data_IF_592781710680
#
_entry.id   IF_592781710680
#
_cell.length_a   1.000
_cell.length_b   1.000
_cell.length_c   1.000
_cell.angle_alpha   90.00
_cell.angle_beta   90.00
_cell.angle_gamma   90.00
#
_symmetry.space_group_name_H-M   'P 1'
#
loop_
_entity.id
_entity.type
_entity.pdbx_description
1 polymer ?
#
# COMPACT_ATOMS: atom_id res chain seq x y z
N UNK A 1 14.25 13.22 -5.02
CA UNK A 1 14.68 12.02 -4.55
C UNK A 1 14.42 11.82 -2.90
N UNK A 2 13.18 10.83 -2.80
CA UNK A 2 12.97 10.36 -1.43
C UNK A 2 12.06 9.37 -1.90
N UNK A 3 11.55 8.95 -2.60
CA UNK A 3 10.12 8.06 -2.55
C UNK A 3 10.52 6.73 -1.93
N UNK A 4 11.66 6.18 -1.97
CA UNK A 4 11.86 5.36 -1.98
C UNK A 4 11.59 4.48 -0.15
N UNK A 5 12.38 5.99 0.31
CA UNK A 5 12.02 5.78 1.88
C UNK A 5 11.12 6.03 2.42
N UNK A 6 9.91 7.13 1.85
CA UNK A 6 8.67 7.31 2.17
C UNK A 6 7.66 5.90 2.60
N UNK A 7 8.15 4.66 1.00
CA UNK A 7 7.42 4.10 0.76
C UNK A 7 7.39 2.49 2.20
N UNK A 8 9.17 2.65 2.17
CA UNK A 8 9.68 1.58 2.95
C UNK A 8 9.26 1.90 4.61
N UNK A 9 9.05 2.96 5.21
CA UNK A 9 8.69 3.63 6.54
C UNK A 9 6.78 3.38 6.42
N UNK A 10 6.04 3.44 5.22
CA UNK A 10 5.04 2.95 5.22
C UNK A 10 4.59 1.69 5.25
N UNK A 11 5.63 0.88 4.56
CA UNK A 11 5.64 -0.37 4.55
C UNK A 11 5.68 -1.26 6.37
N UNK A 12 6.53 -0.61 6.73
CA UNK A 12 7.14 -0.84 8.39
C UNK A 12 5.91 -0.58 9.22
N UNK A 13 4.68 -1.71 9.19
CA UNK A 13 3.71 -1.05 9.98
C UNK A 13 4.11 -1.83 12.02
N UNK A 14 5.56 -1.79 11.76
CA UNK A 14 5.49 -2.23 13.41
C UNK A 14 5.49 -1.44 14.30
N UNK A 15 5.38 0.10 14.32
CA UNK A 15 5.33 1.35 15.44
C UNK A 15 3.60 1.31 15.55
N UNK A 16 2.74 0.12 15.66
CA UNK A 16 1.32 0.13 15.84
C UNK A 16 1.72 -0.39 17.16
N UNK A 17 1.12 0.11 18.38
CA UNK A 17 1.02 -0.38 19.55
C UNK A 17 0.15 -1.43 19.69
N UNK A 18 0.11 -2.61 20.07
CA UNK A 18 -0.33 -3.94 20.13
C UNK A 18 -0.94 -4.06 21.30
N UNK A 19 -1.85 -4.39 21.41
CA UNK A 19 -2.97 -5.13 22.83
C UNK A 19 -2.05 -5.70 24.09
N UNK A 20 -1.06 -6.35 23.54
CA UNK A 20 -0.34 -6.93 24.26
C UNK A 20 0.86 -5.92 24.67
N UNK A 21 1.54 -4.58 24.30
CA UNK A 21 1.94 -3.46 24.93
C UNK A 21 1.47 -3.02 25.80
N UNK A 22 0.22 -2.48 25.55
CA UNK A 22 -0.58 -1.91 26.37
C UNK A 22 -1.11 -2.54 27.69
N UNK A 23 -1.17 -4.01 27.64
CA UNK A 23 -1.33 -4.80 29.02
C UNK A 23 -0.06 -4.66 29.50
N UNK A 24 0.86 -4.77 28.91
CA UNK A 24 2.23 -4.96 29.59
C UNK A 24 2.39 -3.81 30.32
N UNK A 25 2.36 -2.95 29.58
CA UNK A 25 2.57 -1.18 30.24
C UNK A 25 1.48 -1.22 31.47
N UNK A 26 0.43 -1.48 31.52
CA UNK A 26 -0.54 -1.75 32.41
C UNK A 26 -0.15 -2.25 33.84
N UNK A 27 0.49 -3.79 33.54
CA UNK A 27 0.95 -3.95 34.82
C UNK A 27 2.09 -3.61 35.12
N UNK A 28 3.59 -3.34 34.30
CA UNK A 28 4.38 -2.29 34.85
C UNK A 28 4.41 -1.25 35.53
N UNK A 29 3.38 -0.52 35.49
CA UNK A 29 3.09 0.52 35.85
C UNK A 29 2.22 0.04 37.61
N UNK A 30 1.60 -1.09 37.64
CA UNK A 30 0.79 -1.49 38.61
C UNK A 30 1.67 -1.87 39.66
N UNK A 31 2.29 -2.68 38.69
CA UNK A 31 3.98 -3.31 39.43
C UNK A 31 4.64 -2.16 40.23
N UNK A 32 5.19 -1.18 39.67
CA UNK A 32 6.41 -0.01 40.43
C UNK A 32 5.27 0.71 41.41
N UNK A 33 4.07 1.33 40.87
CA UNK A 33 3.72 1.55 42.28
C UNK A 33 3.38 0.98 43.59
N UNK A 34 2.52 -0.41 43.46
CA UNK A 34 2.77 -1.31 44.54
C UNK A 34 3.62 -1.65 45.08
N UNK A 35 4.99 -1.89 44.25
CA UNK A 35 6.53 -1.97 45.03
C UNK A 35 6.51 -0.72 46.11
N UNK A 36 6.31 0.67 45.41
CA UNK A 36 6.24 1.75 46.27
C UNK A 36 5.70 1.69 47.33
N UNK A 37 4.53 1.22 47.07
CA UNK A 37 3.19 1.17 48.07
C UNK A 37 3.31 0.36 49.36
N UNK A 38 4.49 -0.90 48.99
CA UNK A 38 4.90 -1.74 50.39
C UNK A 38 6.27 -1.56 51.29
N UNK A 39 6.68 -0.10 50.18
CA UNK A 39 8.18 -0.26 51.17
C UNK A 39 7.82 0.85 51.98
N UNK A 40 6.43 2.07 51.86
CA UNK A 40 6.16 2.77 52.81
C UNK A 40 5.29 1.90 53.96
N UNK A 41 5.45 2.14 55.54
CA UNK A 41 4.46 1.30 56.48
C UNK A 41 3.63 2.30 56.62
N UNK A 42 2.42 2.30 56.44
CA UNK A 42 1.38 3.50 56.07
C UNK A 42 0.51 2.90 57.90
N UNK A 43 -0.33 4.05 58.68
CA UNK A 43 -0.60 3.74 59.80
C UNK A 43 -2.59 2.53 59.30
N UNK A 44 -2.61 3.06 58.04
CA UNK A 44 -3.35 2.56 57.33
C UNK A 44 -3.57 1.60 56.51
N UNK A 45 -2.63 0.63 56.49
CA UNK A 45 -2.20 0.04 55.15
C UNK A 45 -2.88 -0.12 54.41
N UNK A 46 -3.90 -0.70 54.43
CA UNK A 46 -5.41 -1.20 53.61
C UNK A 46 -5.63 0.04 52.17
N UNK A 47 -5.89 1.40 52.79
CA UNK A 47 -6.60 2.16 52.19
C UNK A 47 -5.09 2.67 51.30
N UNK A 48 -4.08 2.84 51.75
CA UNK A 48 -2.77 2.94 50.79
C UNK A 48 -2.96 1.90 49.95
N UNK A 49 -2.15 1.08 50.13
CA UNK A 49 -2.84 -0.12 48.72
C UNK A 49 -3.44 0.30 47.90
N UNK A 50 -5.18 0.65 48.29
CA UNK A 50 -5.96 0.97 47.24
C UNK A 50 -5.95 2.29 46.54
N UNK A 51 -5.45 3.01 46.92
CA UNK A 51 -4.82 4.61 46.96
C UNK A 51 -3.96 4.39 45.85
N UNK A 52 -2.95 3.44 45.89
CA UNK A 52 -1.91 3.39 44.89
C UNK A 52 -2.49 2.46 44.00
N UNK A 53 -3.11 1.73 43.82
CA UNK A 53 -3.74 0.90 42.95
C UNK A 53 -4.83 2.01 41.86
N UNK A 54 -5.56 2.67 42.94
CA UNK A 54 -6.59 3.91 41.89
C UNK A 54 -5.56 4.54 41.06
N UNK A 55 -4.28 5.50 41.43
CA UNK A 55 -3.33 5.87 41.43
C UNK A 55 -2.95 5.15 39.73
N UNK A 56 -2.12 4.22 39.97
CA UNK A 56 -1.74 3.05 38.72
C UNK A 56 -2.45 3.04 37.61
N UNK A 57 -4.33 2.82 37.92
CA UNK A 57 -5.19 2.65 36.96
C UNK A 57 -5.27 4.03 36.07
N UNK A 58 -5.49 5.11 37.13
CA UNK A 58 -5.87 6.47 36.67
C UNK A 58 -4.14 6.88 35.79
N UNK A 59 -3.18 6.36 36.33
CA UNK A 59 -2.07 6.97 35.40
C UNK A 59 -1.44 5.87 34.08
N UNK A 60 -2.09 4.41 34.13
CA UNK A 60 -2.40 3.90 32.83
C UNK A 60 -3.30 4.23 31.79
N UNK A 61 -4.35 4.77 32.71
CA UNK A 61 -5.11 5.32 31.40
C UNK A 61 -4.82 6.45 30.67
N UNK A 62 -4.73 7.72 31.43
CA UNK A 62 -3.59 8.70 30.41
C UNK A 62 -2.97 8.27 29.87
N UNK A 63 -1.89 7.47 30.26
CA UNK A 63 -0.24 7.57 28.78
C UNK A 63 -1.28 6.21 27.58
N UNK A 64 -2.07 5.56 28.11
CA UNK A 64 -2.74 4.32 26.98
C UNK A 64 -3.70 5.47 26.15
N UNK A 65 -4.33 6.29 26.39
CA UNK A 65 -5.11 7.37 25.54
C UNK A 65 -4.58 8.11 24.84
N UNK A 66 -3.18 8.64 25.47
CA UNK A 66 -2.29 9.19 24.17
C UNK A 66 -1.33 8.57 23.21
N UNK A 67 -1.02 7.12 23.88
CA UNK A 67 -0.99 6.39 22.65
C UNK A 67 -1.44 5.90 21.76
N UNK A 68 -2.86 5.77 22.14
CA UNK A 68 -3.98 5.55 21.27
C UNK A 68 -4.40 6.49 20.10
N UNK A 69 -4.36 7.99 20.55
CA UNK A 69 -4.36 9.35 19.85
C UNK A 69 -2.88 9.53 19.05
N UNK A 70 -2.04 9.08 19.66
CA UNK A 70 -1.02 9.03 18.89
C UNK A 70 -0.85 8.12 17.37
N UNK A 71 -1.48 6.93 18.01
CA UNK A 71 -1.27 6.17 16.73
C UNK A 71 -2.50 5.81 15.69
N UNK A 72 -3.93 6.89 15.78
CA UNK A 72 -4.72 6.84 15.65
C UNK A 72 -4.34 8.35 14.27
N UNK A 73 -3.86 9.25 15.03
CA UNK A 73 -2.95 10.56 13.85
C UNK A 73 -1.95 9.97 13.05
N UNK A 74 -1.32 8.88 13.39
CA UNK A 74 -0.27 8.06 12.37
C UNK A 74 -1.03 7.84 11.14
N UNK A 75 -1.96 6.68 12.13
CA UNK A 75 -2.66 6.20 11.01
C UNK A 75 -3.56 7.02 9.78
N UNK A 76 -3.92 7.60 10.45
CA UNK A 76 -4.37 9.10 9.23
C UNK A 76 -4.28 9.75 9.06
N UNK A 77 -2.68 9.68 9.04
CA UNK A 77 -1.35 10.57 8.42
C UNK A 77 -1.06 9.97 7.50
N UNK A 78 -1.28 8.64 7.31
CA UNK A 78 -0.35 7.96 6.20
C UNK A 78 -1.02 7.27 5.59
N UNK A 79 -2.69 6.92 5.85
CA UNK A 79 -3.97 6.75 4.87
C UNK A 79 -3.93 7.58 4.06
N UNK A 80 -3.79 9.32 4.40
CA UNK A 80 -3.90 9.97 3.76
C UNK A 80 -3.04 10.52 2.61
N UNK A 81 -1.65 10.43 2.93
CA UNK A 81 -0.93 10.00 1.94
C UNK A 81 -0.55 8.97 0.98
N UNK A 82 -1.55 7.72 1.57
CA UNK A 82 -1.55 6.40 0.21
C UNK A 82 -2.48 7.15 -0.89
N UNK A 83 -3.58 7.53 -0.07
CA UNK A 83 -4.90 7.72 -0.64
C UNK A 83 -5.34 9.27 -1.25
N UNK A 84 -4.30 9.38 -2.19
CA UNK A 84 -4.47 10.88 -2.88
C UNK A 84 -5.09 11.00 -4.21
N UNK A 85 -5.48 12.25 -4.36
CA UNK A 85 -6.66 12.85 -5.51
C UNK A 85 -5.26 11.89 -6.72
N UNK A 86 -4.38 11.95 -6.85
CA UNK A 86 -3.70 11.22 -8.02
C UNK A 86 -4.18 9.72 -8.18
N UNK A 87 -3.50 9.15 -6.92
CA UNK A 87 -4.15 7.56 -6.69
C UNK A 87 -5.48 7.12 -7.37
N UNK A 88 -6.47 7.85 -6.96
CA UNK A 88 -7.76 7.55 -7.40
C UNK A 88 -7.93 8.38 -8.92
N UNK A 89 -7.20 9.56 -9.41
CA UNK A 89 -7.46 9.70 -11.26
C UNK A 89 -6.23 8.49 -11.52
N UNK A 90 -5.47 7.91 -10.93
CA UNK A 90 -4.92 6.65 -11.81
C UNK A 90 -5.67 4.95 -11.65
N UNK A 91 -6.18 4.80 -10.68
CA UNK A 91 -7.20 3.89 -10.73
C UNK A 91 -8.44 4.36 -12.09
N UNK A 92 -8.82 5.94 -11.94
CA UNK A 92 -10.03 6.07 -12.69
C UNK A 92 -9.57 5.65 -13.97
N UNK A 93 -8.63 6.15 -14.24
CA UNK A 93 -7.74 5.88 -16.07
C UNK A 93 -7.67 4.48 -16.00
N UNK A 94 -7.14 3.78 -14.88
CA UNK A 94 -7.02 2.02 -15.62
C UNK A 94 -8.13 1.47 -15.38
N UNK A 95 -9.11 1.77 -14.95
CA UNK A 95 -10.40 0.83 -14.72
C UNK A 95 -10.94 1.37 -16.01
N UNK A 96 -10.84 3.19 -16.70
CA UNK A 96 -11.60 3.58 -17.94
C UNK A 96 -10.49 2.83 -19.16
N UNK A 97 -9.44 2.60 -18.99
CA UNK A 97 -8.61 1.81 -19.96
C UNK A 97 -9.22 0.39 -20.09
N UNK A 98 -9.35 -0.58 -18.72
CA UNK A 98 -9.96 -1.76 -18.84
C UNK A 98 -11.19 -1.67 -19.27
N UNK A 99 -12.28 -0.80 -19.39
CA UNK A 99 -13.62 -0.76 -19.44
C UNK A 99 -13.69 -0.59 -21.44
N UNK A 100 -12.56 0.45 -21.72
CA UNK A 100 -12.52 0.32 -22.95
C UNK A 100 -11.78 -1.14 -23.97
N UNK A 101 -10.95 -1.96 -23.34
CA UNK A 101 -10.83 -2.78 -24.14
C UNK A 101 -12.20 -3.61 -23.71
N UNK A 102 -13.09 -3.68 -23.14
CA UNK A 102 -13.88 -4.87 -22.85
C UNK A 102 -14.75 -4.61 -24.26
N UNK A 103 -15.23 -3.48 -24.72
CA UNK A 103 -16.14 -2.97 -25.55
C UNK A 103 -15.03 -3.20 -26.67
N UNK A 104 -13.65 -3.01 -27.23
CA UNK A 104 -13.69 -3.47 -28.07
C UNK A 104 -13.74 -5.18 -28.37
N UNK A 105 -13.47 -5.73 -27.13
CA UNK A 105 -13.20 -7.26 -27.28
C UNK A 105 -14.68 -7.88 -27.64
N UNK A 106 -15.87 -7.41 -27.66
CA UNK A 106 -16.96 -7.56 -27.54
C UNK A 106 -17.83 -7.04 -28.89
N UNK A 107 -17.46 -5.97 -29.28
CA UNK A 107 -17.66 -5.79 -30.75
C UNK A 107 -16.55 -6.65 -31.70
N UNK A 108 -15.46 -7.13 -31.53
CA UNK A 108 -14.73 -8.40 -32.12
C UNK A 108 -15.25 -9.69 -31.94
N UNK A 109 -15.90 -9.68 -31.02
CA UNK A 109 -16.50 -11.00 -31.17
C UNK A 109 -15.38 -11.99 -30.22
N UNK A 110 -14.62 -11.61 -29.07
CA UNK A 110 -13.71 -12.13 -28.79
C UNK A 110 -13.64 -11.76 -26.60
N UNK A 111 -13.46 -12.68 -26.29
CA UNK A 111 -13.39 -12.68 -24.68
C UNK A 111 -12.28 -11.70 -24.15
N UNK A 112 -12.25 -10.80 -23.33
CA UNK A 112 -11.30 -9.74 -22.57
C UNK A 112 -9.72 -10.66 -22.01
N UNK A 113 -10.90 -11.83 -21.42
CA UNK A 113 -9.73 -12.67 -20.96
C UNK A 113 -8.45 -13.54 -21.89
N UNK A 114 -8.98 -13.79 -23.28
CA UNK A 114 -8.17 -14.30 -23.92
C UNK A 114 -7.50 -13.11 -24.22
N UNK A 115 -7.68 -11.83 -24.69
CA UNK A 115 -6.88 -11.16 -24.89
C UNK A 115 -6.19 -10.41 -23.82
N UNK A 116 -6.28 -10.60 -22.86
CA UNK A 116 -5.46 -10.10 -21.67
C UNK A 116 -4.21 -10.86 -21.56
N UNK A 117 -4.34 -12.35 -21.69
CA UNK A 117 -3.54 -13.50 -22.06
C UNK A 117 -2.06 -13.00 -23.04
N UNK A 118 -3.11 -12.37 -24.11
CA UNK A 118 -1.84 -12.07 -25.42
C UNK A 118 -1.22 -10.58 -25.10
N UNK A 119 -2.33 -9.94 -24.31
CA UNK A 119 -1.84 -8.06 -23.80
C UNK A 119 -0.43 -8.54 -23.29
N UNK A 120 -0.54 -9.36 -21.84
CA UNK A 120 0.37 -9.21 -21.13
C UNK A 120 1.51 -8.97 -21.32
N UNK A 121 2.27 -9.96 -22.32
CA UNK A 121 3.68 -10.17 -23.03
C UNK A 121 3.55 -9.13 -23.93
N UNK A 122 3.21 -8.28 -24.57
CA UNK A 122 2.97 -7.14 -25.22
C UNK A 122 3.33 -5.80 -24.68
N UNK A 123 2.54 -5.72 -23.38
CA UNK A 123 2.51 -4.66 -22.78
C UNK A 123 4.04 -4.72 -21.97
N UNK A 124 4.34 -6.03 -21.64
CA UNK A 124 5.86 -6.18 -21.04
C UNK A 124 6.78 -5.62 -21.72
N UNK A 125 6.73 -5.85 -23.09
CA UNK A 125 7.37 -5.75 -24.34
C UNK A 125 7.49 -4.11 -24.38
N UNK A 126 6.57 -3.51 -24.35
CA UNK A 126 6.06 -1.91 -24.80
C UNK A 126 7.05 -1.30 -23.46
N UNK A 127 6.37 -1.95 -22.16
CA UNK A 127 7.02 -1.07 -21.36
C UNK A 127 8.63 -1.49 -20.96
N UNK A 128 9.29 -2.43 -21.13
CA UNK A 128 10.76 -2.54 -21.00
C UNK A 128 11.26 -3.37 -21.64
N UNK A 129 10.72 -3.18 -23.17
CA UNK A 129 11.61 -3.16 -24.75
C UNK A 129 12.73 -2.12 -24.78
N UNK A 130 12.50 -0.72 -23.89
CA UNK A 130 13.35 0.59 -24.00
C UNK A 130 14.35 -0.03 -23.14
N UNK A 131 14.72 -1.15 -23.20
CA UNK A 131 16.48 -2.07 -23.14
C UNK A 131 17.31 -1.76 -24.35
N UNK A 132 17.58 -0.52 -24.45
CA UNK A 132 18.69 -0.10 -25.64
C UNK A 132 19.21 -1.39 -26.32
N UNK A 133 18.87 -2.40 -26.16
CA UNK A 133 19.48 -4.18 -26.43
C UNK A 133 18.59 -4.86 -27.13
N UNK A 134 17.03 -4.75 -27.25
CA UNK A 134 16.03 -5.07 -28.00
C UNK A 134 15.63 -5.13 -29.28
N UNK A 135 15.95 -5.18 -29.46
CA UNK A 135 16.06 -5.57 -31.61
C UNK A 135 14.64 -5.48 -31.87
N UNK A 136 13.96 -4.14 -32.94
CA UNK A 136 12.84 -3.85 -33.27
C UNK A 136 12.16 -5.54 -33.34
N UNK A 137 10.97 -5.94 -33.33
CA UNK A 137 10.20 -6.86 -33.74
C UNK A 137 10.66 -6.73 -35.37
N UNK A 138 10.80 -7.88 -36.03
CA UNK A 138 10.98 -8.18 -37.20
C UNK A 138 9.33 -8.16 -37.36
N UNK A 139 8.67 -7.69 -38.71
CA UNK A 139 7.77 -7.65 -39.60
C UNK A 139 8.02 -8.58 -40.46
N UNK A 140 7.42 -9.57 -40.58
CA UNK A 140 7.57 -10.63 -41.45
C UNK A 140 6.65 -9.85 -42.85
N UNK A 141 7.00 -9.03 -43.65
CA UNK A 141 5.99 -8.30 -44.67
C UNK A 141 6.27 -9.40 -45.72
N UNK A 142 5.41 -10.01 -46.67
CA UNK A 142 5.24 -10.85 -47.69
C UNK A 142 5.87 -9.75 -48.90
N UNK A 143 7.08 -10.53 -49.72
CA UNK A 143 7.97 -9.40 -50.18
C UNK A 143 7.10 -8.87 -51.47
N UNK A 144 7.52 -7.88 -51.35
CA UNK A 144 6.38 -6.82 -52.13
C UNK A 144 7.08 -7.43 -53.70
N UNK A 145 5.73 -7.79 -54.45
CA UNK A 145 6.07 -7.69 -55.88
C UNK A 145 7.02 -7.24 -56.46
N UNK A 146 7.95 -7.42 -57.68
CA UNK A 146 8.86 -6.90 -58.23
C UNK A 146 8.29 -6.20 -59.64
N UNK A 147 7.73 -5.07 -59.64
CA UNK A 147 7.42 -4.79 -61.07
C UNK A 147 8.76 -4.44 -61.91
N UNK A 148 8.30 -4.72 -63.24
CA UNK A 148 9.50 -4.83 -63.65
C UNK A 148 9.68 -3.50 -64.73
N UNK A 149 8.60 -3.22 -64.94
CA UNK A 149 7.93 -1.57 -65.34
C UNK A 149 7.36 -0.72 -64.75
N UNK A 150 7.36 0.70 -64.97
CA UNK A 150 6.49 1.82 -64.48
C UNK A 150 5.21 1.60 -65.17
N UNK A 151 4.65 1.26 -66.16
CA UNK A 151 3.80 0.67 -66.85
C UNK A 151 2.84 -0.19 -65.98
N UNK A 152 2.96 -1.13 -65.49
CA UNK A 152 2.34 -2.57 -64.94
C UNK A 152 2.41 -1.88 -63.50
N UNK A 153 2.59 -0.48 -63.01
CA UNK A 153 2.48 -0.21 -61.77
C UNK A 153 0.99 0.28 -61.08
N UNK A 154 0.48 0.92 -62.74
CA UNK A 154 -1.01 2.02 -63.21
C UNK A 154 -1.81 1.49 -63.76
N UNK A 155 -1.67 -0.05 -64.65
CA UNK A 155 -2.67 -0.66 -65.63
C UNK A 155 -3.71 -1.34 -64.05
N UNK A 156 -4.87 -0.19 -63.60
CA UNK A 156 -5.92 -1.40 -63.59
C UNK A 156 -6.50 -2.56 -64.47
#
# INVERSE_FOLDING_TARGET
MSSKSDWEDFSNMNDFISAKTMIFLSISLALVTQIIAQIVSPSAWLNYQMLAFIMSTNLAAVILAIFAQRSAERISANTAKAFTPEFYRGTAILASFFSKLEEISEEKGSSIDEKLDDLAPRVHDFLLSNDPLSVPPEIDLEPVPEWTDEDELFRQ
#
